data_IF_959630661079
#
_entry.id   IF_959630661079
#
_cell.length_a   1.000
_cell.length_b   1.000
_cell.length_c   1.000
_cell.angle_alpha   90.00
_cell.angle_beta   90.00
_cell.angle_gamma   90.00
#
_symmetry.space_group_name_H-M   'P 1'
#
loop_
_entity.id
_entity.type
_entity.pdbx_description
1 polymer ?
#
# COMPACT_ATOMS: atom_id res chain seq x y z
N UNK A 1 -65.29 4.48 14.90
CA UNK A 1 -64.60 3.80 15.99
C UNK A 1 -63.63 2.78 15.50
N UNK A 2 -62.21 2.34 15.05
CA UNK A 2 -61.15 2.93 15.56
C UNK A 2 -60.11 3.24 14.26
N UNK A 3 -59.72 4.35 14.88
CA UNK A 3 -58.22 4.62 13.54
C UNK A 3 -56.78 3.61 14.03
N UNK A 4 -56.30 2.91 13.17
CA UNK A 4 -54.98 2.42 13.86
C UNK A 4 -54.22 2.97 12.92
N UNK A 5 -53.73 4.13 12.57
CA UNK A 5 -52.32 4.30 12.72
C UNK A 5 -50.89 3.82 13.51
N UNK A 6 -50.47 3.40 12.52
CA UNK A 6 -48.82 2.09 13.05
C UNK A 6 -48.29 2.53 12.01
N UNK A 7 -47.91 3.67 11.50
CA UNK A 7 -46.01 3.64 11.58
C UNK A 7 -45.35 3.28 12.01
N UNK A 8 -45.01 2.16 11.36
CA UNK A 8 -43.52 1.07 11.73
C UNK A 8 -42.25 2.28 10.41
N UNK A 9 -41.60 3.02 11.57
CA UNK A 9 -40.50 3.46 11.43
C UNK A 9 -39.32 2.26 11.15
N UNK A 10 -38.22 3.02 9.88
CA UNK A 10 -37.66 2.07 9.51
C UNK A 10 -36.47 1.53 10.50
N UNK A 11 -36.05 0.65 10.35
CA UNK A 11 -35.02 -0.34 10.35
C UNK A 11 -34.18 -0.28 9.20
N UNK A 12 -33.48 0.99 9.20
CA UNK A 12 -32.49 1.28 8.62
C UNK A 12 -31.39 0.40 8.84
N UNK A 13 -30.56 -0.54 8.04
CA UNK A 13 -29.64 -1.31 8.54
C UNK A 13 -28.37 -0.42 8.70
N UNK A 14 -28.05 -0.92 10.09
CA UNK A 14 -26.90 -0.53 10.48
C UNK A 14 -25.86 -1.13 9.95
N UNK A 15 -25.06 -1.12 8.77
CA UNK A 15 -24.01 -1.21 7.85
C UNK A 15 -23.16 -0.88 8.51
N UNK A 16 -22.18 -1.46 9.84
CA UNK A 16 -20.99 -1.03 10.38
C UNK A 16 -20.08 -0.89 9.25
N UNK A 17 -20.19 0.47 8.72
CA UNK A 17 -18.30 0.62 8.03
C UNK A 17 -17.67 0.54 8.96
N UNK A 18 -17.11 -1.02 9.45
CA UNK A 18 -16.13 -0.73 10.21
C UNK A 18 -14.62 0.26 9.12
N UNK A 19 -14.16 1.09 10.07
CA UNK A 19 -13.74 2.05 9.66
C UNK A 19 -12.14 1.05 9.73
N UNK A 20 -10.65 1.51 8.57
CA UNK A 20 -9.92 0.09 8.87
C UNK A 20 -9.10 0.61 10.22
N UNK A 21 -8.73 0.20 10.90
CA UNK A 21 -8.33 -0.24 12.26
C UNK A 21 -6.68 -1.30 12.03
N UNK A 22 -6.38 -0.57 12.96
CA UNK A 22 -4.71 -1.97 13.05
C UNK A 22 -5.10 -3.33 13.71
N UNK A 23 -6.06 -3.63 13.38
CA UNK A 23 -6.27 -4.82 13.62
C UNK A 23 -4.94 -6.20 13.28
N UNK A 24 -5.11 -6.62 14.12
CA UNK A 24 -3.49 -8.22 13.86
C UNK A 24 -2.44 -7.27 13.89
N UNK A 25 -1.99 -6.08 14.32
CA UNK A 25 -1.02 -5.17 14.46
C UNK A 25 -0.35 -5.71 16.15
N UNK A 26 0.95 -5.68 16.23
CA UNK A 26 1.32 -5.66 17.90
C UNK A 26 1.51 -4.16 17.90
N UNK A 27 1.93 -3.47 19.37
CA UNK A 27 1.69 -2.08 19.38
C UNK A 27 3.23 -1.58 19.20
N UNK A 28 4.61 -2.80 18.74
CA UNK A 28 5.60 -2.30 18.15
C UNK A 28 5.45 -1.91 17.30
N UNK A 29 4.35 -2.98 15.89
CA UNK A 29 4.64 -2.84 15.02
C UNK A 29 3.27 -1.78 14.18
N UNK A 30 2.14 -1.02 15.38
CA UNK A 30 1.30 0.21 15.62
C UNK A 30 2.17 1.63 15.58
N UNK A 31 3.32 0.90 16.57
CA UNK A 31 4.75 2.56 16.50
C UNK A 31 5.58 2.52 15.55
N UNK A 32 5.68 1.79 14.83
CA UNK A 32 6.86 1.68 13.74
C UNK A 32 5.53 2.45 12.20
N UNK A 33 4.84 1.60 11.99
CA UNK A 33 4.00 2.79 10.99
C UNK A 33 3.22 3.59 11.24
N UNK A 34 2.90 4.26 12.29
CA UNK A 34 2.72 5.61 12.96
C UNK A 34 4.34 6.68 12.68
N UNK A 35 4.77 6.04 13.36
CA UNK A 35 6.72 6.65 13.11
C UNK A 35 6.85 6.86 11.58
N UNK A 36 6.55 5.52 10.66
CA UNK A 36 6.58 6.11 8.85
C UNK A 36 5.58 7.05 8.68
N UNK A 37 4.43 7.69 8.87
CA UNK A 37 3.99 8.69 8.51
C UNK A 37 2.20 7.87 8.36
N UNK A 38 2.34 6.25 8.23
CA UNK A 38 1.07 5.97 7.81
C UNK A 38 -0.06 5.85 9.02
N UNK A 39 -1.11 5.97 8.10
CA UNK A 39 -2.73 5.70 8.93
C UNK A 39 -2.63 4.13 9.06
N UNK A 40 -3.75 3.75 9.35
CA UNK A 40 -4.22 2.13 9.87
C UNK A 40 -4.80 2.11 8.56
N UNK A 41 -5.32 2.19 7.37
CA UNK A 41 -5.69 2.16 6.00
C UNK A 41 -4.08 1.43 5.24
N UNK A 42 -3.03 2.71 5.29
CA UNK A 42 -2.07 2.64 4.51
C UNK A 42 -1.39 1.31 4.95
N UNK A 43 -1.00 1.55 6.32
CA UNK A 43 -0.66 0.30 6.67
C UNK A 43 -0.84 -1.30 6.87
N UNK A 44 -2.23 -1.25 6.63
CA UNK A 44 -2.73 -2.26 6.54
C UNK A 44 -2.43 -2.95 4.93
N UNK A 45 -2.62 -1.97 4.05
CA UNK A 45 -2.39 -1.93 2.76
C UNK A 45 -1.23 -2.73 2.74
N UNK A 46 -0.31 -2.04 2.41
CA UNK A 46 1.62 -2.33 2.31
C UNK A 46 1.84 -3.78 3.29
N UNK A 47 1.52 -3.48 4.64
CA UNK A 47 1.81 -4.98 5.57
C UNK A 47 1.21 -6.42 4.63
N UNK A 48 -0.43 -6.31 4.20
CA UNK A 48 -0.62 -6.96 3.53
C UNK A 48 0.03 -7.30 2.12
N UNK A 49 0.92 -6.69 1.71
CA UNK A 49 1.69 -7.14 0.62
C UNK A 49 2.82 -6.96 1.36
N UNK A 50 3.17 -7.44 2.18
CA UNK A 50 4.96 -7.90 2.62
C UNK A 50 5.84 -6.76 2.79
N UNK A 51 5.45 -5.79 2.66
CA UNK A 51 6.37 -4.42 3.45
C UNK A 51 6.10 -4.22 5.14
N UNK A 52 7.50 -4.08 5.49
CA UNK A 52 7.74 -3.58 6.55
C UNK A 52 7.57 -2.17 6.92
N UNK A 53 6.85 -1.20 8.20
CA UNK A 53 6.53 -0.02 7.67
C UNK A 53 7.76 1.39 6.96
N UNK A 54 9.14 0.81 7.26
CA UNK A 54 10.28 1.43 6.57
C UNK A 54 10.35 1.47 5.04
N UNK A 55 10.48 0.05 5.06
CA UNK A 55 10.27 -0.43 3.35
C UNK A 55 9.38 0.22 2.50
N UNK A 56 7.89 0.08 3.30
CA UNK A 56 6.90 0.75 2.60
C UNK A 56 7.08 2.16 2.77
N UNK A 57 7.50 2.99 3.59
CA UNK A 57 8.24 4.64 4.00
C UNK A 57 8.96 4.95 2.26
N UNK A 58 9.86 3.85 2.48
CA UNK A 58 11.12 4.19 1.12
C UNK A 58 10.44 4.57 -0.25
N UNK A 59 9.57 3.09 -0.53
CA UNK A 59 8.40 3.31 -1.30
C UNK A 59 7.41 4.53 -1.84
N UNK A 60 7.07 4.75 -0.97
CA UNK A 60 6.45 5.65 -0.82
C UNK A 60 6.56 6.76 -0.84
N UNK A 61 7.46 7.51 -0.63
CA UNK A 61 8.47 8.37 -0.64
C UNK A 61 9.42 8.83 -1.90
N UNK A 62 9.45 7.65 -2.60
CA UNK A 62 9.92 7.20 -4.19
C UNK A 62 8.93 7.37 -5.13
N UNK A 63 7.61 7.62 -4.55
CA UNK A 63 6.06 8.06 -5.14
C UNK A 63 5.87 6.08 -6.10
N UNK A 64 6.12 5.19 -5.16
CA UNK A 64 5.56 4.20 -6.28
C UNK A 64 4.07 3.78 -5.20
N UNK A 65 3.58 3.54 -5.84
CA UNK A 65 2.39 2.48 -5.31
C UNK A 65 2.27 1.19 -4.75
N UNK A 66 1.76 0.61 -4.10
CA UNK A 66 2.05 -0.66 -4.03
C UNK A 66 2.11 -2.10 -4.10
N UNK A 67 1.40 -1.55 -5.38
CA UNK A 67 1.61 -2.78 -6.27
C UNK A 67 2.73 -2.77 -7.50
N UNK A 68 2.91 -1.53 -7.75
CA UNK A 68 4.27 -0.95 -8.41
C UNK A 68 5.90 -1.56 -6.94
N UNK A 69 5.35 -1.14 -6.56
CA UNK A 69 6.62 -1.72 -5.29
C UNK A 69 6.58 -3.06 -5.23
N UNK A 70 5.37 -3.47 -4.56
CA UNK A 70 5.57 -5.12 -4.82
C UNK A 70 6.00 -5.83 -6.23
N UNK A 71 5.69 -5.72 -7.14
CA UNK A 71 6.24 -6.07 -8.85
C UNK A 71 8.01 -5.96 -8.53
N UNK A 72 8.37 -4.21 -8.49
CA UNK A 72 9.44 -4.29 -8.49
C UNK A 72 10.83 -4.82 -7.24
N UNK A 73 10.16 -4.99 -6.30
CA UNK A 73 10.41 -5.79 -5.13
C UNK A 73 10.69 -7.61 -5.17
N UNK A 74 9.77 -7.79 -5.54
CA UNK A 74 9.35 -8.79 -6.48
C UNK A 74 10.76 -9.71 -7.13
N UNK A 75 10.83 -9.13 -8.04
CA UNK A 75 11.98 -9.08 -8.96
C UNK A 75 13.75 -8.72 -8.76
N UNK A 76 13.27 -7.96 -7.25
CA UNK A 76 15.01 -7.94 -6.31
C UNK A 76 16.02 -7.01 -6.78
N UNK A 77 14.56 -5.96 -7.41
CA UNK A 77 15.50 -4.10 -7.04
C UNK A 77 15.33 -3.63 -5.91
N UNK A 78 16.01 -3.52 -5.31
CA UNK A 78 16.03 -2.19 -4.37
C UNK A 78 15.37 -0.49 -4.88
N UNK A 79 15.03 -0.25 -3.93
CA UNK A 79 13.93 1.32 -4.18
C UNK A 79 14.54 2.16 -4.99
N UNK A 80 15.79 2.33 -4.85
CA UNK A 80 16.94 3.16 -5.63
C UNK A 80 16.84 2.64 -6.93
N UNK A 81 17.51 1.49 -7.18
CA UNK A 81 17.22 0.92 -8.87
C UNK A 81 16.29 1.15 -8.95
N UNK A 82 14.96 0.70 -8.84
CA UNK A 82 13.97 0.75 -9.47
C UNK A 82 13.43 2.49 -9.49
N UNK A 83 13.80 3.43 -8.78
CA UNK A 83 13.87 4.67 -8.93
C UNK A 83 14.42 5.33 -10.26
N UNK A 84 15.79 4.44 -10.50
CA UNK A 84 16.52 4.96 -11.66
C UNK A 84 16.30 4.45 -12.55
N UNK A 85 15.77 3.10 -12.88
CA UNK A 85 15.17 2.48 -13.95
C UNK A 85 13.90 3.03 -14.53
N UNK A 86 12.95 3.96 -13.83
CA UNK A 86 11.85 4.32 -13.64
C UNK A 86 12.10 5.72 -14.44
N UNK A 87 12.92 6.74 -13.80
CA UNK A 87 13.56 8.01 -14.20
C UNK A 87 14.25 7.69 -15.52
N UNK A 88 14.71 6.91 -15.97
CA UNK A 88 15.52 6.72 -17.00
C UNK A 88 14.64 6.01 -17.94
N UNK A 89 12.91 6.24 -17.99
CA UNK A 89 11.66 6.30 -18.68
C UNK A 89 11.46 4.12 -18.76
N UNK A 90 12.40 3.27 -18.41
CA UNK A 90 11.78 2.18 -18.42
C UNK A 90 10.97 1.49 -17.46
N UNK A 91 10.03 0.32 -18.26
CA UNK A 91 9.25 -0.49 -16.96
C UNK A 91 9.93 -1.31 -16.97
N UNK A 92 8.93 -1.99 -15.64
CA UNK A 92 9.99 -3.36 -14.83
C UNK A 92 10.42 -4.47 -15.72
N UNK A 93 9.59 -4.97 -16.86
CA UNK A 93 9.70 -6.11 -17.75
C UNK A 93 11.03 -5.58 -18.54
N UNK A 94 10.95 -4.30 -19.03
CA UNK A 94 12.50 -4.01 -20.04
C UNK A 94 13.79 -3.80 -18.99
N UNK A 95 13.53 -3.42 -17.66
CA UNK A 95 14.47 -2.95 -16.68
C UNK A 95 15.35 -4.44 -16.38
N UNK A 96 14.04 -5.88 -16.30
CA UNK A 96 14.54 -6.66 -15.74
C UNK A 96 15.58 -7.76 -16.84
N UNK A 97 14.79 -7.51 -18.57
CA UNK A 97 15.54 -7.49 -19.43
C UNK A 97 17.25 -7.11 -20.03
N UNK A 98 17.04 -5.72 -19.22
CA UNK A 98 18.54 -5.12 -19.18
C UNK A 98 19.26 -5.51 -18.60
N UNK A 99 19.09 -5.68 -16.80
CA UNK A 99 19.61 -5.99 -15.48
C UNK A 99 19.79 -7.65 -16.42
N UNK A 100 19.49 -8.53 -17.07
CA UNK A 100 19.73 -9.91 -17.41
C UNK A 100 21.33 -9.70 -18.47
N UNK A 101 21.01 -8.84 -19.10
CA UNK A 101 22.24 -8.41 -19.94
C UNK A 101 23.44 -8.01 -19.24
N UNK A 102 23.28 -7.60 -17.96
CA UNK A 102 24.36 -6.85 -17.32
C UNK A 102 24.17 -5.21 -17.11
N UNK A 103 23.42 -4.79 -18.10
CA UNK A 103 22.99 -3.37 -18.15
C UNK A 103 22.38 -2.20 -16.87
N UNK A 104 22.94 -1.44 -16.24
CA UNK A 104 21.92 -0.69 -16.04
C UNK A 104 21.60 0.88 -16.19
N UNK A 105 20.84 1.74 -16.27
CA UNK A 105 20.14 2.67 -16.44
C UNK A 105 21.06 3.90 -15.95
N UNK A 106 21.22 4.95 -17.12
CA UNK A 106 22.21 6.09 -16.72
C UNK A 106 21.16 7.24 -16.23
N UNK A 107 21.71 7.56 -14.62
CA UNK A 107 21.26 8.26 -13.99
C UNK A 107 20.96 9.74 -14.35
N UNK A 108 19.73 10.32 -14.63
CA UNK A 108 19.36 11.41 -15.64
C UNK A 108 20.00 12.77 -14.63
#
# INVERSE_FOLDING_TARGET
MKKYFAMVLGLILIGCASSPTWEGMSEGQISAWKSAGFDAAGAQTWSKNGFAADEAKAWVDAKFSVDAAKEWAKAKFSVEEATNWVKSGFELDEAVDEREKGLTPVKP
#
